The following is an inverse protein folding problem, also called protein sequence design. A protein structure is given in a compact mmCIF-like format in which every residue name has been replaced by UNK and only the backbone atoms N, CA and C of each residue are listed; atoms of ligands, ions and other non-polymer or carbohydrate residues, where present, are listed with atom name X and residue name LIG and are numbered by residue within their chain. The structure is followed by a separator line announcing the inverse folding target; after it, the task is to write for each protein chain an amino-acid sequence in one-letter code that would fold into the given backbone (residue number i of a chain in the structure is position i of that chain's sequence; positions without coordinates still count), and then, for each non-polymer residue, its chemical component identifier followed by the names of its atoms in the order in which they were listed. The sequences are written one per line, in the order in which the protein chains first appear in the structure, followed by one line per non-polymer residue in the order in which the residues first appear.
data_IF_477674691028
#
_entry.id   IF_477674691028
#
_cell.length_a   1.000
_cell.length_b   1.000
_cell.length_c   1.000
_cell.angle_alpha   90.00
_cell.angle_beta   90.00
_cell.angle_gamma   90.00
#
_symmetry.space_group_name_H-M   'P 1'
#
loop_
_entity.id
_entity.type
_entity.pdbx_description
1 polymer ?
#
# COMPACT_ATOMS: atom_id res chain seq x y z
N UNK A 1 -19.45 24.39 10.71
CA UNK A 1 -19.32 23.14 10.07
C UNK A 1 -19.91 23.61 8.42
N UNK A 2 -18.92 23.06 7.60
CA UNK A 2 -19.54 23.16 6.16
C UNK A 2 -20.47 22.61 5.34
N UNK A 3 -21.57 22.06 6.02
CA UNK A 3 -22.74 21.06 5.96
C UNK A 3 -23.20 21.30 4.96
N UNK A 4 -23.25 23.03 4.14
CA UNK A 4 -23.93 23.14 3.27
C UNK A 4 -22.94 23.73 1.91
N UNK A 5 -21.82 23.16 1.88
CA UNK A 5 -20.93 23.50 1.33
C UNK A 5 -20.25 21.95 0.27
N UNK A 6 -20.70 21.22 -0.02
CA UNK A 6 -20.22 20.64 -1.26
C UNK A 6 -21.22 21.12 -2.50
N UNK A 7 -21.26 22.26 -3.61
CA UNK A 7 -22.52 22.35 -4.25
C UNK A 7 -23.43 22.10 -4.61
N UNK A 8 -24.06 21.70 -5.53
CA UNK A 8 -25.02 21.37 -5.73
C UNK A 8 -25.48 19.97 -6.61
N UNK A 9 -24.83 19.18 -6.35
CA UNK A 9 -24.65 17.67 -7.14
C UNK A 9 -24.11 16.86 -5.23
N UNK A 10 -25.29 16.01 -5.09
CA UNK A 10 -24.98 14.75 -3.98
C UNK A 10 -24.09 14.06 -4.56
N UNK A 11 -23.02 13.68 -3.50
CA UNK A 11 -22.17 12.73 -3.94
C UNK A 11 -20.76 12.88 -4.99
N UNK A 12 -20.28 14.23 -4.89
CA UNK A 12 -19.21 14.80 -6.37
C UNK A 12 -18.04 14.63 -5.03
N UNK A 13 -16.86 13.90 -5.52
CA UNK A 13 -15.96 13.69 -4.45
C UNK A 13 -15.06 14.83 -4.54
N UNK A 14 -14.77 14.91 -6.02
CA UNK A 14 -13.88 16.53 -6.10
C UNK A 14 -15.09 17.00 -7.11
N UNK A 15 -15.15 18.42 -7.16
CA UNK A 15 -15.81 19.42 -7.58
C UNK A 15 -14.82 19.79 -8.74
N UNK A 16 -15.61 19.95 -9.50
CA UNK A 16 -14.93 20.89 -11.17
C UNK A 16 -14.01 22.22 -10.76
N UNK A 17 -14.79 23.08 -9.78
CA UNK A 17 -13.69 23.98 -9.02
C UNK A 17 -12.37 23.85 -8.89
N UNK A 18 -11.87 22.56 -8.09
CA UNK A 18 -10.66 21.82 -7.49
C UNK A 18 -10.20 22.15 -8.89
N UNK A 19 -10.32 21.33 -9.88
CA UNK A 19 -9.31 21.78 -10.95
C UNK A 19 -8.29 22.61 -11.36
N UNK A 20 -9.02 23.72 -10.95
CA UNK A 20 -7.93 24.96 -10.65
C UNK A 20 -7.01 25.44 -9.79
N UNK A 21 -7.02 24.37 -8.43
CA UNK A 21 -6.26 24.27 -7.61
C UNK A 21 -4.63 23.89 -8.16
N UNK A 22 -3.50 24.31 -7.58
CA UNK A 22 -2.29 22.96 -7.79
C UNK A 22 -2.51 21.99 -7.37
N UNK A 23 -2.61 21.01 -7.71
CA UNK A 23 -2.27 19.35 -7.75
C UNK A 23 -1.45 19.27 -6.86
N UNK A 24 -1.33 17.91 -5.82
CA UNK A 24 -0.30 17.91 -5.06
C UNK A 24 0.87 17.35 -5.85
N UNK A 25 2.20 17.40 -5.37
CA UNK A 25 3.24 17.14 -6.23
C UNK A 25 3.51 15.46 -5.59
N UNK A 26 3.92 14.83 -6.50
CA UNK A 26 4.37 13.83 -6.17
C UNK A 26 5.66 12.78 -5.18
N UNK A 27 6.15 14.33 -4.79
CA UNK A 27 7.06 14.09 -3.94
C UNK A 27 6.77 15.00 -2.68
N UNK A 28 5.22 15.27 -2.57
CA UNK A 28 4.80 15.67 -1.15
C UNK A 28 5.00 14.78 -0.04
N UNK A 29 5.53 15.34 1.14
CA UNK A 29 5.98 14.36 1.67
C UNK A 29 4.59 13.85 2.78
N UNK A 30 3.60 14.15 2.71
CA UNK A 30 2.12 13.62 2.92
C UNK A 30 1.91 12.31 2.31
N UNK A 31 2.58 12.14 0.33
CA UNK A 31 2.29 11.29 -0.04
C UNK A 31 3.53 10.18 -0.07
N UNK A 32 4.25 9.94 0.64
CA UNK A 32 5.74 9.58 0.91
C UNK A 32 4.84 9.17 2.40
N UNK A 33 4.66 9.80 3.25
CA UNK A 33 3.82 9.05 4.34
C UNK A 33 2.92 8.02 4.08
N UNK A 34 2.00 8.45 3.18
CA UNK A 34 0.71 7.59 2.98
C UNK A 34 1.50 6.01 2.11
N UNK A 35 2.82 6.19 1.20
CA UNK A 35 3.80 5.20 1.07
C UNK A 35 4.63 4.70 1.90
N UNK A 36 4.40 5.12 2.96
CA UNK A 36 5.41 4.51 4.44
C UNK A 36 4.33 3.28 5.05
N UNK A 37 3.00 4.17 5.00
CA UNK A 37 1.84 3.28 5.38
C UNK A 37 1.67 1.83 4.42
N UNK A 38 2.00 2.03 3.23
CA UNK A 38 1.32 0.87 2.28
C UNK A 38 2.45 -0.40 2.66
N UNK A 39 3.60 0.42 2.71
CA UNK A 39 5.27 -0.47 2.76
C UNK A 39 5.20 -1.22 4.67
N UNK A 40 4.81 -0.28 5.27
CA UNK A 40 4.30 -1.02 6.85
C UNK A 40 3.30 -2.02 6.75
N UNK A 41 1.68 -1.46 5.88
CA UNK A 41 1.34 -2.59 5.79
C UNK A 41 1.06 -3.86 5.07
N UNK A 42 2.20 -3.66 4.41
CA UNK A 42 3.06 -5.03 3.49
C UNK A 42 3.82 -5.81 4.72
N UNK A 43 4.92 -5.56 5.24
CA UNK A 43 5.20 -6.16 6.42
C UNK A 43 4.59 -7.01 7.51
N UNK A 44 3.37 -5.80 8.08
CA UNK A 44 2.56 -6.43 8.88
C UNK A 44 2.07 -7.36 8.34
N UNK A 45 1.47 -7.69 7.23
CA UNK A 45 0.75 -8.67 6.37
C UNK A 45 2.01 -10.06 6.41
N UNK A 46 2.94 -9.48 6.07
CA UNK A 46 4.15 -11.08 6.17
C UNK A 46 4.07 -11.36 7.43
N UNK A 47 4.28 -10.15 8.20
CA UNK A 47 4.24 -10.78 10.17
C UNK A 47 3.13 -11.80 10.51
N UNK A 48 2.22 -10.92 10.26
CA UNK A 48 0.67 -12.05 10.76
C UNK A 48 0.78 -13.69 10.04
N UNK A 49 1.18 -13.97 8.88
CA UNK A 49 1.29 -14.80 8.05
C UNK A 49 2.21 -15.58 8.50
N UNK A 50 3.13 -15.42 9.07
CA UNK A 50 4.35 -16.15 9.56
C UNK A 50 5.72 -16.28 8.37
N UNK A 51 5.34 -15.19 7.51
CA UNK A 51 6.23 -15.24 6.62
C UNK A 51 7.77 -14.24 6.87
N UNK A 52 8.49 -14.96 6.42
CA UNK A 52 9.57 -13.70 6.82
C UNK A 52 9.34 -12.36 6.20
N UNK A 53 9.28 -11.01 7.02
CA UNK A 53 8.85 -10.16 6.82
C UNK A 53 9.26 -9.44 5.78
N UNK A 54 10.99 -9.39 5.71
CA UNK A 54 11.90 -8.39 4.65
C UNK A 54 11.99 -9.67 3.34
N UNK A 55 11.91 -10.88 3.18
CA UNK A 55 11.98 -11.70 2.52
C UNK A 55 11.16 -12.29 2.17
N UNK A 56 10.11 -12.20 2.53
CA UNK A 56 9.13 -13.24 1.56
C UNK A 56 8.78 -13.10 0.29
N UNK A 57 9.79 -12.89 -0.55
CA UNK A 57 9.80 -13.51 -1.57
C UNK A 57 9.32 -14.73 -1.55
N UNK A 58 7.73 -15.31 -2.33
CA UNK A 58 7.23 -16.29 -2.38
C UNK A 58 7.98 -17.68 -3.31
N UNK A 59 9.67 -18.02 -2.84
CA UNK A 59 9.94 -18.96 -3.44
C UNK A 59 8.79 -19.97 -3.53
N UNK A 60 8.71 -20.53 -4.77
CA UNK A 60 8.30 -21.78 -5.13
C UNK A 60 9.19 -22.67 -5.06
N UNK A 61 8.85 -24.25 -4.08
CA UNK A 61 9.41 -25.30 -4.55
C UNK A 61 10.34 -25.77 -5.28
N UNK A 62 10.37 -25.06 -6.27
CA UNK A 62 11.28 -25.25 -7.47
C UNK A 62 12.61 -24.54 -7.35
N UNK A 63 12.73 -23.27 -6.38
CA UNK A 63 13.81 -22.69 -5.96
C UNK A 63 14.72 -23.08 -4.87
N UNK A 64 14.29 -23.86 -4.07
CA UNK A 64 14.37 -24.69 -2.63
C UNK A 64 15.25 -25.45 -3.04
N UNK A 65 16.67 -25.85 -3.16
CA UNK A 65 17.84 -26.47 -3.38
C UNK A 65 17.30 -27.35 -1.22
N UNK A 66 17.11 -28.48 -0.85
CA UNK A 66 16.89 -29.63 -0.34
C UNK A 66 17.96 -30.61 -0.12
N UNK A 67 18.72 -30.81 0.50
CA UNK A 67 19.60 -31.83 0.61
C UNK A 67 18.54 -32.79 0.90
N UNK A 68 18.56 -33.98 -0.14
CA UNK A 68 17.95 -35.36 -0.05
C UNK A 68 18.86 -36.27 0.83
N UNK A 69 18.33 -36.66 2.00
CA UNK A 69 18.77 -37.29 3.27
C UNK A 69 18.17 -38.74 2.89
N UNK A 70 18.47 -40.06 1.50
CA UNK A 70 17.72 -41.22 1.87
C UNK A 70 18.04 -42.16 3.41
N UNK A 71 17.07 -42.80 3.75
CA UNK A 71 17.17 -43.27 5.08
C UNK A 71 17.86 -44.56 4.51
N UNK A 72 18.64 -45.63 4.93
CA UNK A 72 19.45 -46.97 4.23
C UNK A 72 19.01 -47.67 5.44
#
# INVERSE_FOLDING_TARGET
MMDGRPGRVPLQFLPDEARRLPPPKLTDSRLLYFGFLGYCSGLLDNALRRRPVMSADKKTYGEILEEFHPVR
#
